data_IF_540304846761
#
_entry.id   IF_540304846761
#
_cell.length_a   1.000
_cell.length_b   1.000
_cell.length_c   1.000
_cell.angle_alpha   90.00
_cell.angle_beta   90.00
_cell.angle_gamma   90.00
#
_symmetry.space_group_name_H-M   'P 1'
#
loop_
_entity.id
_entity.type
_entity.pdbx_description
1 polymer ?
#
# COMPACT_ATOMS: atom_id res chain seq x y z
N UNK A 1 -54.96 -28.09 -26.06
CA UNK A 1 -56.07 -27.66 -26.56
C UNK A 1 -56.13 -26.29 -27.30
N UNK A 2 -56.18 -26.12 -28.27
CA UNK A 2 -55.42 -25.53 -29.30
C UNK A 2 -57.17 -24.21 -29.05
N UNK A 3 -56.72 -23.25 -29.50
CA UNK A 3 -57.29 -21.92 -29.71
C UNK A 3 -56.73 -21.06 -30.88
N UNK A 4 -57.44 -20.93 -31.85
CA UNK A 4 -57.55 -19.97 -32.83
C UNK A 4 -57.42 -18.81 -33.62
N UNK A 5 -56.74 -18.18 -34.45
CA UNK A 5 -57.04 -16.96 -34.78
C UNK A 5 -58.06 -16.80 -36.01
N UNK A 6 -58.61 -15.30 -35.98
CA UNK A 6 -59.03 -15.26 -37.09
C UNK A 6 -58.19 -14.19 -37.94
N UNK A 7 -57.72 -14.28 -39.23
CA UNK A 7 -57.51 -13.41 -40.32
C UNK A 7 -58.85 -12.11 -40.79
N UNK A 8 -58.03 -11.01 -40.80
CA UNK A 8 -59.22 -9.86 -41.06
C UNK A 8 -58.34 -9.13 -42.15
N UNK A 9 -58.30 -9.31 -43.61
CA UNK A 9 -57.99 -8.57 -44.79
C UNK A 9 -58.58 -7.19 -44.87
N UNK A 10 -58.07 -6.44 -44.94
CA UNK A 10 -58.49 -5.02 -45.38
C UNK A 10 -57.78 -4.39 -46.81
N UNK A 11 -58.75 -4.02 -47.58
CA UNK A 11 -58.31 -3.91 -49.14
C UNK A 11 -57.43 -2.49 -49.70
N UNK A 12 -56.41 -2.67 -50.18
CA UNK A 12 -55.39 -1.82 -50.67
C UNK A 12 -56.62 -0.84 -51.24
N UNK A 13 -56.91 0.52 -51.56
CA UNK A 13 -57.06 1.67 -52.27
C UNK A 13 -55.89 1.98 -52.70
N UNK A 14 -55.73 1.97 -54.04
CA UNK A 14 -54.34 2.99 -54.52
C UNK A 14 -54.76 4.62 -55.08
N UNK A 15 -54.12 5.59 -54.51
CA UNK A 15 -54.17 6.55 -54.71
C UNK A 15 -52.83 7.47 -55.00
N UNK A 16 -53.10 7.54 -56.45
CA UNK A 16 -52.38 7.89 -57.20
C UNK A 16 -52.31 9.55 -56.67
N UNK A 17 -51.73 10.31 -56.05
CA UNK A 17 -51.33 11.62 -56.01
C UNK A 17 -49.77 11.93 -56.48
N UNK A 18 -50.17 12.67 -57.92
CA UNK A 18 -48.74 13.27 -58.47
C UNK A 18 -48.34 14.61 -57.75
N UNK A 19 -47.20 14.79 -57.50
CA UNK A 19 -46.43 15.45 -57.06
C UNK A 19 -45.42 15.83 -57.96
N UNK A 20 -46.25 17.38 -58.35
CA UNK A 20 -45.08 18.57 -58.90
C UNK A 20 -43.88 18.85 -57.92
N UNK A 21 -42.45 18.06 -58.37
CA UNK A 21 -40.98 18.78 -57.62
C UNK A 21 -40.81 19.69 -58.17
N UNK A 22 -40.75 21.05 -57.41
CA UNK A 22 -40.22 22.07 -57.62
C UNK A 22 -39.24 22.02 -56.91
N UNK A 23 -38.08 22.03 -58.23
CA UNK A 23 -36.22 22.08 -57.65
C UNK A 23 -35.97 23.25 -57.02
N UNK A 24 -36.12 23.51 -55.84
CA UNK A 24 -35.46 24.63 -55.07
C UNK A 24 -34.25 23.99 -55.27
N UNK A 25 -33.23 25.14 -55.77
CA UNK A 25 -31.77 24.93 -56.19
C UNK A 25 -31.44 25.50 -54.44
N UNK A 26 -31.00 24.74 -53.74
CA UNK A 26 -30.01 24.39 -52.24
C UNK A 26 -28.59 25.67 -52.53
N UNK A 27 -28.19 26.93 -52.27
CA UNK A 27 -27.11 27.06 -52.39
C UNK A 27 -25.75 25.96 -51.71
N UNK A 28 -24.76 26.37 -52.60
CA UNK A 28 -23.93 25.49 -52.00
C UNK A 28 -23.63 25.52 -50.50
N UNK A 29 -23.07 24.81 -49.98
CA UNK A 29 -22.57 24.80 -48.26
C UNK A 29 -21.34 24.69 -48.37
N UNK A 30 -21.01 26.14 -48.04
CA UNK A 30 -19.58 26.58 -47.84
C UNK A 30 -18.97 25.54 -47.09
N UNK A 31 -17.66 24.70 -47.12
CA UNK A 31 -17.01 23.72 -46.43
C UNK A 31 -16.30 25.07 -45.00
N UNK A 32 -17.04 24.74 -43.78
CA UNK A 32 -16.28 25.69 -42.99
C UNK A 32 -15.04 25.31 -42.41
N UNK A 33 -14.12 26.22 -43.23
CA UNK A 33 -12.69 26.31 -43.00
C UNK A 33 -12.28 25.34 -41.34
N UNK A 34 -11.27 24.67 -41.44
CA UNK A 34 -11.40 23.98 -40.12
C UNK A 34 -10.73 24.78 -39.41
N UNK A 35 -11.48 24.81 -38.15
CA UNK A 35 -10.84 26.07 -36.94
C UNK A 35 -9.24 26.08 -36.64
N UNK A 36 -8.56 27.52 -36.71
CA UNK A 36 -7.00 26.73 -36.83
C UNK A 36 -6.75 25.57 -35.42
N UNK A 37 -5.91 24.78 -35.76
CA UNK A 37 -5.73 24.10 -35.15
C UNK A 37 -4.84 24.50 -33.35
N UNK A 38 -6.05 24.66 -32.23
CA UNK A 38 -5.57 25.00 -31.01
C UNK A 38 -4.65 23.97 -30.80
N UNK A 39 -3.05 24.61 -30.90
CA UNK A 39 -1.51 24.13 -30.16
C UNK A 39 -2.13 23.45 -28.77
N UNK A 40 -1.74 22.23 -29.52
CA UNK A 40 -2.28 21.55 -27.61
C UNK A 40 -1.29 21.63 -27.16
N UNK A 41 -1.14 22.16 -25.90
CA UNK A 41 -0.55 22.35 -24.58
C UNK A 41 0.21 21.27 -24.33
N UNK A 42 1.85 21.14 -24.84
CA UNK A 42 2.51 19.74 -24.42
C UNK A 42 2.22 19.51 -22.95
N UNK A 43 1.75 17.66 -22.75
CA UNK A 43 1.56 17.58 -21.67
C UNK A 43 3.03 17.40 -20.43
N UNK A 44 3.20 17.83 -19.73
CA UNK A 44 4.19 17.65 -18.62
C UNK A 44 3.76 16.68 -17.35
N UNK A 45 4.94 16.07 -17.04
CA UNK A 45 5.37 14.75 -16.00
C UNK A 45 4.26 15.22 -14.93
N UNK A 46 3.70 14.49 -14.31
CA UNK A 46 2.96 14.38 -12.88
C UNK A 46 4.12 13.60 -12.03
N UNK A 47 4.41 14.84 -10.75
CA UNK A 47 5.91 14.37 -10.15
C UNK A 47 4.86 14.21 -9.02
N UNK A 48 5.65 13.07 -8.16
CA UNK A 48 4.43 12.80 -6.63
C UNK A 48 5.92 12.67 -5.73
N UNK A 49 6.88 12.64 -6.11
CA UNK A 49 8.03 12.65 -4.82
C UNK A 49 9.17 12.46 -5.64
N UNK A 50 9.91 12.17 -5.32
CA UNK A 50 11.67 11.86 -5.11
C UNK A 50 12.12 10.41 -5.11
N UNK A 51 12.95 10.34 -5.91
CA UNK A 51 13.68 8.68 -6.00
C UNK A 51 15.39 9.06 -5.95
N UNK A 52 15.75 8.49 -5.13
CA UNK A 52 17.40 8.52 -4.95
C UNK A 52 17.81 7.15 -5.03
N UNK A 53 18.97 6.40 -5.03
CA UNK A 53 19.80 5.31 -4.86
C UNK A 53 20.78 5.20 -3.53
N UNK A 54 21.30 4.02 -3.45
CA UNK A 54 22.28 3.61 -2.26
C UNK A 54 23.06 2.77 -2.72
N UNK A 55 23.96 2.80 -2.99
CA UNK A 55 25.09 1.25 -3.24
C UNK A 55 25.28 1.34 -1.72
N UNK A 56 24.80 0.11 -1.75
CA UNK A 56 24.95 -1.39 -0.27
C UNK A 56 25.84 -1.38 -0.02
N UNK A 57 26.38 -1.47 1.09
CA UNK A 57 27.68 -2.69 1.50
C UNK A 57 27.32 -3.65 2.18
N UNK A 58 26.34 -3.44 2.54
CA UNK A 58 25.97 -5.14 3.59
C UNK A 58 24.96 -5.63 2.85
N UNK A 59 24.53 -5.41 1.36
CA UNK A 59 23.14 -5.93 0.32
C UNK A 59 24.54 -6.45 -0.54
N UNK A 60 25.39 -5.63 -0.76
CA UNK A 60 26.37 -5.47 -2.11
C UNK A 60 25.65 -5.59 -3.72
N UNK A 61 24.86 -4.15 -3.29
CA UNK A 61 23.72 -3.86 -4.35
C UNK A 61 23.69 -2.99 -4.45
N UNK A 62 22.99 -2.05 -5.44
CA UNK A 62 22.19 -0.75 -5.85
C UNK A 62 20.70 -1.15 -5.20
N UNK A 63 20.27 -0.50 -4.10
CA UNK A 63 19.27 -0.07 -4.00
C UNK A 63 18.52 0.86 -4.08
N UNK A 64 16.98 1.73 -4.90
CA UNK A 64 16.19 2.31 -5.09
C UNK A 64 14.97 2.62 -4.00
N UNK A 65 15.17 4.05 -3.66
CA UNK A 65 14.57 4.68 -2.39
C UNK A 65 13.40 5.73 -3.44
N UNK A 66 12.61 5.54 -3.11
CA UNK A 66 11.25 6.11 -3.52
C UNK A 66 10.49 7.15 -1.97
N UNK A 67 10.73 8.57 -2.03
CA UNK A 67 10.50 9.43 -0.95
C UNK A 67 8.92 10.19 -1.44
N UNK A 68 8.29 10.36 -0.69
CA UNK A 68 7.17 11.31 -0.38
C UNK A 68 6.72 11.82 0.40
N UNK A 69 6.88 12.91 0.73
CA UNK A 69 6.28 13.98 1.46
C UNK A 69 5.15 14.62 1.63
N UNK A 70 4.47 14.52 2.20
CA UNK A 70 3.02 15.28 2.25
C UNK A 70 3.34 17.15 2.41
N UNK A 71 2.19 17.52 1.61
CA UNK A 71 2.13 18.85 2.09
C UNK A 71 0.99 19.35 2.27
N UNK A 72 -0.07 18.90 3.48
CA UNK A 72 -1.25 19.37 3.90
C UNK A 72 -1.11 20.64 4.07
N UNK A 73 -2.52 21.37 4.34
CA UNK A 73 -2.45 23.28 4.09
C UNK A 73 -1.72 23.56 5.78
N UNK A 74 -0.63 24.53 5.63
CA UNK A 74 -0.30 24.96 6.72
C UNK A 74 0.73 24.71 7.20
N UNK A 75 1.33 23.30 6.77
CA UNK A 75 2.77 22.67 6.97
C UNK A 75 3.95 23.13 6.27
N UNK A 76 4.62 23.52 7.41
CA UNK A 76 6.46 24.66 6.65
C UNK A 76 6.86 23.02 5.78
N UNK A 77 7.45 23.30 4.79
CA UNK A 77 7.85 22.38 4.18
C UNK A 77 9.71 22.07 4.79
N UNK A 78 9.95 22.26 5.35
CA UNK A 78 11.34 22.04 6.85
C UNK A 78 10.76 21.96 7.98
N UNK A 79 9.24 21.68 8.17
CA UNK A 79 8.96 20.80 9.52
C UNK A 79 9.44 19.27 9.56
N UNK A 80 10.11 18.76 10.43
CA UNK A 80 10.56 17.62 10.49
C UNK A 80 9.34 16.43 11.01
N UNK A 81 9.47 15.67 10.19
CA UNK A 81 8.50 14.48 10.30
C UNK A 81 8.79 13.37 10.43
N UNK A 82 8.04 12.37 11.01
CA UNK A 82 8.26 11.21 11.47
C UNK A 82 8.10 9.98 9.76
N UNK A 83 9.27 9.22 10.04
CA UNK A 83 9.69 8.23 9.53
C UNK A 83 8.65 7.05 8.64
N UNK A 84 7.49 6.67 7.93
CA UNK A 84 7.07 5.59 7.67
C UNK A 84 8.17 4.74 6.53
N UNK A 85 8.39 3.66 6.53
CA UNK A 85 9.42 2.88 5.78
C UNK A 85 8.29 1.48 5.61
N UNK A 86 8.64 1.55 3.94
CA UNK A 86 7.71 0.43 3.63
C UNK A 86 8.32 -0.43 2.63
N UNK A 87 9.01 -2.06 2.68
CA UNK A 87 9.04 -2.47 1.78
C UNK A 87 8.12 -2.62 0.50
N UNK A 88 8.57 -3.20 -0.13
CA UNK A 88 7.15 -2.78 -1.90
C UNK A 88 7.50 -1.77 -1.77
N UNK A 89 8.27 -1.18 -2.00
CA UNK A 89 8.22 0.73 -2.25
C UNK A 89 8.34 0.95 -3.70
N UNK A 90 8.54 0.42 -4.55
CA UNK A 90 8.90 0.56 -6.14
C UNK A 90 7.48 1.36 -6.68
N UNK A 91 7.60 1.97 -7.55
CA UNK A 91 6.69 3.10 -8.42
C UNK A 91 5.50 1.95 -9.57
N UNK A 92 5.91 0.48 -9.14
CA UNK A 92 5.50 -0.57 -10.00
C UNK A 92 4.81 -1.56 -8.78
N UNK A 93 5.22 -1.43 -7.32
CA UNK A 93 4.39 -2.10 -6.65
C UNK A 93 3.38 -0.80 -6.00
N UNK A 94 3.76 -1.35 -4.12
CA UNK A 94 2.53 -0.32 -3.82
C UNK A 94 2.78 1.08 -3.23
N UNK A 95 3.93 1.79 -3.11
CA UNK A 95 4.29 3.13 -3.22
C UNK A 95 3.03 3.91 -3.72
N UNK A 96 2.82 4.05 -4.62
CA UNK A 96 1.47 4.93 -5.12
C UNK A 96 0.40 4.95 -4.12
N UNK A 97 -0.18 3.41 -3.94
CA UNK A 97 -0.96 3.23 -2.85
C UNK A 97 -1.18 3.77 -1.49
N UNK A 98 0.38 3.48 -1.32
CA UNK A 98 0.60 3.85 0.04
C UNK A 98 0.86 5.55 0.12
N UNK A 99 1.38 6.04 -0.55
CA UNK A 99 1.72 7.58 -0.98
C UNK A 99 0.30 8.05 -0.87
N UNK A 100 -0.85 7.71 -1.90
CA UNK A 100 -2.33 8.11 -1.96
C UNK A 100 -2.57 8.01 -0.38
N UNK A 101 -2.89 7.00 0.18
CA UNK A 101 -3.84 7.07 1.51
C UNK A 101 -2.53 8.13 2.74
N UNK A 102 -1.36 8.19 2.67
CA UNK A 102 -0.86 9.01 3.57
C UNK A 102 -1.49 10.70 3.00
N UNK A 103 -1.47 11.10 1.60
CA UNK A 103 -1.59 12.17 0.90
C UNK A 103 -2.93 12.60 1.67
N UNK A 104 -3.79 11.49 1.33
CA UNK A 104 -5.97 11.88 1.74
C UNK A 104 -5.66 12.07 3.40
N UNK A 105 -5.46 11.22 4.09
CA UNK A 105 -5.40 11.16 5.50
C UNK A 105 -4.52 12.52 6.29
N UNK A 106 -3.27 12.80 5.60
CA UNK A 106 -2.52 14.19 6.35
C UNK A 106 -3.35 15.66 5.55
N UNK A 107 -4.11 15.08 4.82
CA UNK A 107 -4.96 16.75 3.67
C UNK A 107 -6.04 16.50 4.43
N UNK A 108 -7.06 15.80 5.34
CA UNK A 108 -8.26 16.12 5.86
C UNK A 108 -8.13 15.63 7.40
N UNK A 109 -6.88 15.56 7.95
CA UNK A 109 -6.45 15.24 9.35
C UNK A 109 -6.82 13.73 9.95
N UNK A 110 -6.99 13.34 9.62
CA UNK A 110 -7.25 12.14 9.90
C UNK A 110 -6.11 11.35 9.95
N UNK A 111 -4.82 11.89 9.95
CA UNK A 111 -3.50 11.50 10.15
C UNK A 111 -2.42 12.20 10.40
N UNK A 112 -1.66 12.32 11.38
CA UNK A 112 -0.70 13.37 11.14
C UNK A 112 0.50 13.37 10.53
N UNK A 113 0.98 14.13 9.92
CA UNK A 113 1.68 13.48 8.37
C UNK A 113 2.96 12.64 8.74
N UNK A 114 3.68 12.17 8.24
CA UNK A 114 4.33 11.05 7.47
C UNK A 114 5.39 11.16 6.85
N UNK A 115 6.69 11.37 6.48
CA UNK A 115 7.68 11.17 5.26
C UNK A 115 7.03 9.34 4.71
N UNK A 116 6.93 9.00 3.66
CA UNK A 116 7.35 8.31 3.21
C UNK A 116 7.78 7.68 2.84
N UNK A 117 9.03 6.10 2.92
CA UNK A 117 10.25 6.13 2.17
C UNK A 117 10.03 4.77 1.91
N UNK A 118 9.71 4.45 0.28
CA UNK A 118 9.77 3.00 -0.41
C UNK A 118 10.90 2.54 -0.69
N UNK A 119 11.15 0.93 0.02
CA UNK A 119 12.31 0.61 -1.24
C UNK A 119 11.73 -0.45 -1.75
N UNK A 120 12.42 -0.26 -3.22
CA UNK A 120 12.07 -0.76 -4.12
C UNK A 120 12.70 -2.60 -4.06
N UNK A 121 12.25 -2.91 -4.44
CA UNK A 121 12.73 -4.72 -4.54
C UNK A 121 13.72 -4.97 -5.62
N UNK A 122 14.81 -5.54 -4.57
CA UNK A 122 15.57 -6.11 -6.02
C UNK A 122 15.41 -7.83 -5.80
N UNK A 123 14.86 -8.14 -4.88
CA UNK A 123 14.81 -9.81 -4.50
C UNK A 123 14.31 -9.96 -3.43
N UNK A 124 12.71 -9.78 -3.63
CA UNK A 124 11.78 -9.50 -2.58
C UNK A 124 11.54 -10.72 -1.41
N UNK A 125 12.01 -11.92 -2.32
CA UNK A 125 12.06 -12.98 -1.19
C UNK A 125 13.04 -13.39 0.07
N UNK A 126 14.34 -12.77 -1.02
CA UNK A 126 15.56 -12.90 -0.42
C UNK A 126 15.11 -12.23 1.12
N UNK A 127 15.06 -10.93 0.78
CA UNK A 127 15.21 -9.38 1.75
C UNK A 127 14.26 -9.85 2.84
N UNK A 128 13.00 -10.53 2.48
CA UNK A 128 11.89 -10.61 3.21
C UNK A 128 11.35 -11.89 4.21
N UNK A 129 12.56 -12.57 3.82
CA UNK A 129 12.56 -13.92 4.72
C UNK A 129 13.37 -14.22 5.43
N UNK A 130 13.44 -14.92 6.49
CA UNK A 130 14.23 -15.78 7.30
C UNK A 130 14.94 -16.76 6.89
N UNK A 131 15.87 -17.45 6.91
CA UNK A 131 16.56 -18.73 6.80
C UNK A 131 15.09 -19.85 7.26
N UNK A 132 15.07 -20.99 6.17
CA UNK A 132 14.71 -22.34 5.73
C UNK A 132 14.74 -23.65 5.22
N UNK A 133 14.46 -24.23 6.44
CA UNK A 133 14.90 -25.53 5.39
C UNK A 133 13.98 -26.13 5.02
N UNK A 134 12.65 -25.50 4.80
CA UNK A 134 11.64 -25.94 4.62
C UNK A 134 11.66 -26.23 2.36
N UNK A 135 11.63 -27.44 1.91
CA UNK A 135 11.55 -27.54 0.87
C UNK A 135 10.83 -26.78 -0.55
N UNK A 136 9.71 -26.79 0.13
CA UNK A 136 8.53 -26.22 -0.31
C UNK A 136 8.70 -24.43 -0.55
N UNK A 137 9.31 -23.98 1.04
CA UNK A 137 9.87 -22.55 0.65
C UNK A 137 10.98 -21.97 0.19
N UNK A 138 12.05 -23.54 -0.13
CA UNK A 138 12.80 -23.47 -1.34
C UNK A 138 12.64 -23.32 -3.16
N UNK A 139 11.44 -23.50 -3.04
CA UNK A 139 11.25 -24.04 -4.42
C UNK A 139 10.50 -22.84 -4.48
N UNK A 140 9.72 -22.22 -3.44
CA UNK A 140 9.10 -20.74 -4.28
C UNK A 140 10.15 -19.41 -4.20
N UNK A 141 11.31 -19.95 -3.93
CA UNK A 141 12.58 -18.62 -3.77
C UNK A 141 13.56 -18.89 -4.22
N UNK A 142 14.72 -19.39 -5.23
CA UNK A 142 15.86 -19.39 -5.20
C UNK A 142 16.63 -19.53 -4.31
N UNK A 143 16.73 -17.87 -3.48
CA UNK A 143 17.34 -16.85 -2.91
C UNK A 143 16.48 -16.69 -1.97
N UNK A 144 16.09 -17.17 0.14
CA UNK A 144 16.04 -16.84 0.68
C UNK A 144 17.02 -16.37 2.08
N UNK A 145 16.21 -16.13 3.05
CA UNK A 145 16.91 -15.75 4.35
C UNK A 145 17.91 -14.81 4.50
N UNK A 146 17.29 -13.61 3.78
CA UNK A 146 18.43 -12.12 3.63
C UNK A 146 17.71 -11.61 4.34
N UNK A 147 17.12 -11.53 5.14
CA UNK A 147 16.14 -10.75 6.21
C UNK A 147 16.40 -9.92 6.97
N UNK A 148 17.79 -10.72 7.79
CA UNK A 148 18.79 -10.17 8.45
C UNK A 148 19.68 -9.24 7.75
N UNK A 149 20.45 -9.21 7.25
CA UNK A 149 21.02 -8.51 6.56
C UNK A 149 20.04 -7.57 5.73
N UNK A 150 18.91 -7.58 5.56
CA UNK A 150 17.99 -6.31 4.93
C UNK A 150 17.51 -5.52 6.06
N UNK A 151 17.41 -6.14 7.14
CA UNK A 151 17.29 -5.48 8.63
C UNK A 151 18.45 -4.34 9.00
N UNK A 152 19.77 -4.70 9.01
CA UNK A 152 21.10 -4.06 8.97
C UNK A 152 20.88 -3.15 8.08
N UNK A 153 20.66 -3.28 6.82
CA UNK A 153 21.14 -2.48 5.71
C UNK A 153 19.81 -1.19 5.94
N UNK A 154 18.49 -1.33 6.47
CA UNK A 154 17.73 -0.52 7.25
C UNK A 154 18.37 0.79 8.15
N UNK A 155 18.28 -0.41 8.99
CA UNK A 155 18.95 0.30 10.20
C UNK A 155 20.92 0.87 9.74
N UNK A 156 21.45 0.65 9.39
CA UNK A 156 23.50 1.21 9.11
C UNK A 156 23.06 2.35 7.79
N UNK A 157 22.41 1.99 6.65
CA UNK A 157 22.67 2.85 5.68
C UNK A 157 21.19 3.55 5.13
N UNK A 158 19.94 2.92 5.19
CA UNK A 158 18.84 4.13 4.21
C UNK A 158 18.34 4.73 5.52
N UNK A 159 18.35 4.29 6.89
CA UNK A 159 18.08 5.07 8.20
C UNK A 159 19.06 6.55 8.31
N UNK A 160 20.01 6.38 8.30
CA UNK A 160 20.91 7.74 8.16
C UNK A 160 21.21 8.52 7.21
N UNK A 161 20.90 7.75 5.67
CA UNK A 161 20.97 8.60 4.54
C UNK A 161 19.54 9.56 4.32
N UNK A 162 18.43 8.89 5.04
CA UNK A 162 17.07 9.95 4.98
C UNK A 162 17.02 10.74 5.69
N UNK A 163 17.74 10.66 7.04
CA UNK A 163 17.87 11.48 8.04
C UNK A 163 19.38 12.70 7.46
N UNK A 164 19.74 12.51 6.73
CA UNK A 164 21.14 13.12 5.99
C UNK A 164 20.08 14.32 4.65
N UNK A 165 18.99 13.70 4.23
CA UNK A 165 18.56 14.19 3.15
C UNK A 165 16.88 15.01 3.37
N UNK A 166 16.55 14.49 4.66
CA UNK A 166 15.07 15.12 4.78
C UNK A 166 15.15 15.86 6.21
N UNK A 167 14.40 16.30 6.80
CA UNK A 167 13.95 17.45 7.64
C UNK A 167 13.26 15.89 8.53
N UNK A 168 13.88 15.31 9.64
CA UNK A 168 12.86 14.31 9.82
C UNK A 168 13.08 13.77 11.78
N UNK A 169 11.93 13.47 12.13
CA UNK A 169 12.05 13.45 13.99
C UNK A 169 12.91 11.86 14.13
N UNK A 170 12.80 11.73 15.70
CA UNK A 170 13.53 10.23 15.99
C UNK A 170 12.41 9.26 15.56
N UNK A 171 11.00 9.64 15.46
CA UNK A 171 9.81 8.40 15.23
C UNK A 171 9.83 7.62 13.86
N UNK A 172 9.77 6.34 14.09
CA UNK A 172 9.89 5.43 12.90
C UNK A 172 9.06 4.46 13.39
N UNK A 173 8.49 4.68 11.89
CA UNK A 173 7.32 3.49 11.66
C UNK A 173 7.78 2.51 10.37
N UNK A 174 7.18 1.12 10.49
CA UNK A 174 7.32 -0.03 9.76
C UNK A 174 6.27 -0.76 8.95
N UNK A 175 5.84 -0.57 7.76
CA UNK A 175 4.97 -1.23 7.34
C UNK A 175 4.48 -2.19 6.19
N UNK A 176 4.18 -3.40 6.37
CA UNK A 176 3.90 -4.19 4.86
C UNK A 176 3.00 -5.37 5.66
N UNK A 177 2.67 -5.64 3.87
CA UNK A 177 1.74 -6.55 3.83
C UNK A 177 2.49 -8.35 3.01
N UNK A 178 1.68 -9.24 3.21
CA UNK A 178 2.15 -10.46 3.14
C UNK A 178 3.59 -10.94 3.85
N UNK A 179 4.76 -11.12 2.39
CA UNK A 179 6.40 -11.37 2.88
C UNK A 179 6.67 -9.97 3.36
N UNK A 180 6.39 -9.03 3.43
CA UNK A 180 6.44 -7.76 3.80
C UNK A 180 5.93 -7.38 5.29
N UNK A 181 4.66 -7.78 5.65
CA UNK A 181 4.53 -7.98 6.65
C UNK A 181 5.09 -9.03 7.69
N UNK A 182 5.67 -10.69 7.48
CA UNK A 182 6.84 -11.27 8.03
C UNK A 182 7.45 -10.95 8.29
N UNK A 183 8.07 -9.92 7.03
CA UNK A 183 9.71 -8.69 7.60
C UNK A 183 9.67 -8.19 8.86
N UNK A 184 8.25 -7.39 8.65
CA UNK A 184 7.73 -6.72 9.93
C UNK A 184 7.69 -7.05 11.12
N UNK A 185 7.02 -8.24 11.62
CA UNK A 185 6.77 -9.36 12.24
C UNK A 185 8.15 -10.25 12.66
N UNK A 186 9.37 -9.96 11.79
CA UNK A 186 10.34 -10.68 12.22
C UNK A 186 11.06 -9.14 12.96
N UNK A 187 11.04 -8.23 12.51
CA UNK A 187 12.03 -7.29 12.60
C UNK A 187 11.41 -7.02 14.44
N UNK A 188 9.93 -6.79 14.10
CA UNK A 188 9.14 -6.70 15.77
C UNK A 188 9.93 -7.53 17.01
N UNK A 189 10.59 -8.39 16.37
CA UNK A 189 10.66 -10.00 17.46
C UNK A 189 11.99 -10.11 17.87
N UNK A 190 12.93 -9.54 16.52
CA UNK A 190 14.39 -9.66 16.88
C UNK A 190 15.20 -8.58 17.07
N UNK A 191 14.34 -7.26 16.65
CA UNK A 191 14.74 -5.63 17.08
C UNK A 191 14.03 -4.72 17.65
N UNK A 192 13.35 -4.83 18.58
CA UNK A 192 12.20 -4.36 18.99
C UNK A 192 12.00 -2.63 19.23
N UNK A 193 13.52 -2.16 19.35
CA UNK A 193 13.83 -0.72 19.70
C UNK A 193 13.95 -0.08 17.43
N UNK A 194 14.10 -1.13 17.23
CA UNK A 194 14.25 -0.14 16.03
C UNK A 194 13.26 0.53 14.87
N UNK A 195 12.01 0.37 15.14
CA UNK A 195 10.94 1.23 14.83
C UNK A 195 9.95 1.45 16.29
N UNK A 196 9.13 2.79 16.13
CA UNK A 196 7.87 2.92 16.98
C UNK A 196 6.82 2.25 17.50
N UNK A 197 6.72 2.36 15.65
CA UNK A 197 5.41 1.32 15.68
C UNK A 197 5.69 0.17 13.91
N UNK A 198 4.84 -0.99 14.99
CA UNK A 198 4.85 -1.88 13.79
C UNK A 198 3.52 -1.86 13.03
N UNK A 199 3.17 -2.06 11.45
CA UNK A 199 2.23 -2.55 11.36
C UNK A 199 2.33 -3.70 9.91
N UNK A 200 1.89 -4.77 10.41
CA UNK A 200 2.43 -6.10 9.51
C UNK A 200 0.78 -6.52 9.10
N UNK A 201 0.47 -6.09 7.69
CA UNK A 201 -1.01 -6.51 7.29
C UNK A 201 -0.93 -7.98 6.65
N UNK A 202 -2.02 -8.99 7.02
CA UNK A 202 -1.93 -10.23 6.18
C UNK A 202 -0.48 -10.94 6.36
N UNK A 203 0.69 -10.91 7.52
CA UNK A 203 1.41 -11.43 7.24
C UNK A 203 1.75 -13.22 6.94
N UNK A 204 2.68 -13.56 6.33
CA UNK A 204 3.28 -14.55 5.61
C UNK A 204 3.46 -15.36 6.86
N UNK A 205 3.06 -15.33 8.13
CA UNK A 205 3.48 -16.23 9.48
C UNK A 205 4.06 -17.60 9.00
N UNK A 206 2.94 -18.20 8.21
CA UNK A 206 3.44 -19.36 7.43
C UNK A 206 4.53 -20.05 7.27
N UNK A 207 5.41 -19.29 7.11
CA UNK A 207 7.06 -19.41 6.19
C UNK A 207 7.46 -20.18 7.47
N UNK A 208 8.26 -21.07 6.74
CA UNK A 208 9.48 -22.01 7.51
C UNK A 208 8.24 -23.01 8.43
N UNK A 209 7.06 -23.35 8.12
CA UNK A 209 6.38 -24.11 9.19
C UNK A 209 5.97 -23.11 10.57
N UNK A 210 5.76 -21.99 10.41
CA UNK A 210 5.47 -21.14 11.61
C UNK A 210 6.59 -20.79 12.42
N UNK A 211 7.73 -21.45 12.50
CA UNK A 211 8.43 -21.27 12.92
C UNK A 211 8.90 -19.74 13.67
N UNK A 212 8.53 -18.58 12.90
CA UNK A 212 8.37 -17.15 13.82
C UNK A 212 7.48 -17.38 14.59
N UNK A 213 6.45 -17.50 14.40
CA UNK A 213 5.03 -17.63 15.55
C UNK A 213 5.44 -18.60 17.01
N UNK A 214 6.33 -19.78 16.46
CA UNK A 214 6.54 -20.67 18.01
C UNK A 214 7.51 -20.41 18.50
N UNK A 215 8.50 -19.27 17.78
CA UNK A 215 9.40 -18.36 18.45
C UNK A 215 8.99 -17.39 19.10
N UNK A 216 7.82 -17.20 19.27
CA UNK A 216 7.75 -15.60 19.65
C UNK A 216 7.47 -15.76 21.36
N UNK A 217 7.05 -16.47 21.80
CA UNK A 217 6.89 -16.93 23.54
C UNK A 217 7.93 -15.98 24.23
N UNK A 218 9.27 -16.51 23.34
CA UNK A 218 10.88 -16.40 24.26
C UNK A 218 11.17 -14.69 23.38
N UNK A 219 10.93 -13.88 22.86
CA UNK A 219 11.03 -12.90 21.96
C UNK A 219 10.47 -11.89 22.52
N UNK A 220 8.69 -12.21 22.92
CA UNK A 220 8.45 -11.11 24.12
C UNK A 220 8.73 -10.35 24.62
N UNK A 221 8.98 -10.72 25.72
CA UNK A 221 9.68 -9.83 26.68
C UNK A 221 10.77 -8.94 26.43
N UNK A 222 11.25 -8.75 25.65
CA UNK A 222 12.30 -7.87 24.68
C UNK A 222 11.25 -6.95 24.16
N UNK A 223 10.23 -7.25 23.79
CA UNK A 223 9.21 -6.50 23.12
C UNK A 223 8.11 -5.25 24.07
N UNK A 224 8.31 -6.39 25.07
CA UNK A 224 7.55 -5.71 26.24
C UNK A 224 8.26 -4.66 26.78
N UNK A 225 9.83 -4.80 27.10
CA UNK A 225 10.71 -4.32 27.13
C UNK A 225 10.56 -2.52 26.28
N UNK A 226 10.59 -3.02 25.06
CA UNK A 226 10.64 -1.81 24.11
C UNK A 226 9.71 -1.53 23.94
N UNK A 227 8.12 -1.49 24.60
CA UNK A 227 7.05 -0.71 23.93
C UNK A 227 6.72 -0.39 23.09
N UNK A 228 7.29 -0.97 21.62
CA UNK A 228 6.63 -0.33 20.36
C UNK A 228 4.77 -0.71 20.30
N UNK A 229 4.44 0.27 19.25
CA UNK A 229 3.13 -0.10 19.17
C UNK A 229 2.77 -0.71 17.85
N UNK A 230 2.07 -1.70 18.37
CA UNK A 230 1.69 -2.52 17.14
C UNK A 230 0.25 -2.82 16.65
N UNK A 231 -0.10 -2.80 14.97
CA UNK A 231 -1.16 -3.03 14.44
C UNK A 231 -1.20 -4.23 13.41
N UNK A 232 -1.87 -5.01 13.82
CA UNK A 232 -2.15 -6.25 12.87
C UNK A 232 -3.33 -6.43 11.93
N UNK A 233 -3.45 -6.52 10.87
CA UNK A 233 -4.86 -7.20 10.30
C UNK A 233 -4.83 -8.31 9.52
N UNK A 234 -5.70 -8.98 9.43
CA UNK A 234 -5.50 -10.10 8.50
C UNK A 234 -6.94 -10.39 7.34
N UNK A 235 -6.43 -10.85 6.27
CA UNK A 235 -7.66 -11.06 5.18
C UNK A 235 -8.79 -12.45 5.79
N UNK A 236 -9.91 -12.66 4.96
CA UNK A 236 -10.68 -13.61 5.19
C UNK A 236 -9.78 -15.00 4.95
N UNK A 237 -8.35 -15.01 4.34
CA UNK A 237 -8.01 -16.41 4.25
C UNK A 237 -7.57 -17.02 5.21
N UNK A 238 -8.57 -18.57 5.77
CA UNK A 238 -8.05 -18.92 6.95
C UNK A 238 -6.86 -19.24 7.90
N UNK A 239 -6.07 -19.83 7.00
CA UNK A 239 -4.31 -19.76 7.61
C UNK A 239 -4.08 -18.74 7.69
N UNK A 240 -3.76 -17.54 6.99
CA UNK A 240 -3.76 -16.20 7.58
C UNK A 240 -4.21 -15.35 9.15
N UNK A 241 -5.00 -15.46 8.56
CA UNK A 241 -6.41 -14.85 9.57
C UNK A 241 -5.98 -15.81 11.10
N UNK A 242 -5.48 -17.35 10.95
CA UNK A 242 -5.40 -17.90 11.95
C UNK A 242 -4.39 -17.31 12.93
N UNK A 243 -2.95 -17.87 11.80
CA UNK A 243 -1.29 -17.30 12.31
C UNK A 243 -1.56 -15.89 13.12
N UNK A 244 -2.31 -14.99 12.27
CA UNK A 244 -2.17 -13.24 12.70
C UNK A 244 -3.16 -13.06 14.06
N UNK A 245 -4.27 -14.15 14.29
CA UNK A 245 -4.92 -13.88 15.62
C UNK A 245 -3.88 -14.84 16.47
N UNK A 246 -3.37 -15.70 16.52
CA UNK A 246 -2.32 -16.19 17.41
C UNK A 246 -1.21 -15.33 17.73
N UNK A 247 -0.71 -14.30 16.92
CA UNK A 247 0.23 -13.70 17.31
C UNK A 247 -0.58 -12.34 18.04
N UNK A 248 -1.71 -12.05 17.72
CA UNK A 248 -2.60 -10.71 18.15
C UNK A 248 -2.23 -11.52 19.89
N UNK A 249 -3.06 -12.68 19.96
CA UNK A 249 -3.09 -13.02 21.00
C UNK A 249 -1.75 -13.10 21.81
N UNK A 250 -0.67 -13.34 21.81
CA UNK A 250 0.63 -13.86 22.10
C UNK A 250 0.80 -11.94 22.70
N UNK A 251 0.73 -11.46 21.86
CA UNK A 251 1.14 -9.97 22.06
C UNK A 251 0.10 -9.41 23.16
N UNK A 252 -0.77 -9.30 23.35
CA UNK A 252 -1.94 -8.87 24.35
C UNK A 252 -1.70 -9.78 25.25
N UNK A 253 -1.45 -10.95 26.06
CA UNK A 253 -0.92 -11.58 26.82
C UNK A 253 0.35 -11.39 27.28
N UNK A 254 1.12 -10.66 26.76
CA UNK A 254 2.09 -10.25 26.91
C UNK A 254 2.68 -9.16 27.77
N UNK A 255 1.66 -7.86 27.45
CA UNK A 255 1.73 -6.73 27.69
C UNK A 255 0.03 -5.68 26.71
N UNK A 256 -1.04 -6.03 26.94
CA UNK A 256 -2.00 -5.26 26.54
C UNK A 256 -1.54 -4.00 25.81
N UNK A 257 -0.16 -2.95 25.92
CA UNK A 257 -0.50 -2.08 25.41
C UNK A 257 0.65 -1.60 24.27
N UNK A 258 0.80 -3.37 23.89
CA UNK A 258 1.80 -3.25 22.79
C UNK A 258 0.49 -3.44 21.72
N UNK A 259 -0.15 -4.17 21.81
CA UNK A 259 -1.29 -4.27 20.45
C UNK A 259 -2.12 -3.21 20.81
N UNK A 260 -1.89 -1.58 19.72
CA UNK A 260 -3.06 -0.74 19.36
C UNK A 260 -4.45 -1.27 18.39
N UNK A 261 -3.98 -2.20 17.96
CA UNK A 261 -5.66 -3.06 17.51
C UNK A 261 -4.61 -4.09 16.27
N UNK A 262 -5.73 -5.00 16.65
CA UNK A 262 -6.05 -6.11 15.00
C UNK A 262 -7.48 -6.09 14.96
N UNK A 263 -7.35 -6.16 12.87
CA UNK A 263 -8.52 -5.78 12.40
C UNK A 263 -8.69 -7.34 11.64
N UNK A 264 -9.75 -8.22 11.96
CA UNK A 264 -9.91 -8.66 10.98
C UNK A 264 -10.49 -8.74 9.42
N UNK A 265 -10.24 -8.37 8.48
CA UNK A 265 -11.26 -8.07 7.57
C UNK A 265 -11.87 -9.38 6.57
N UNK A 266 -12.82 -10.00 6.97
CA UNK A 266 -13.47 -11.08 6.48
C UNK A 266 -13.74 -11.04 5.30
N UNK A 267 -14.13 -9.98 4.62
CA UNK A 267 -14.48 -10.17 3.09
C UNK A 267 -14.03 -9.72 2.41
N UNK A 268 -12.26 -9.49 2.98
CA UNK A 268 -10.86 -9.26 1.68
C UNK A 268 -10.57 -10.52 1.62
N UNK A 269 -9.68 -10.52 0.29
CA UNK A 269 -8.69 -11.47 -0.15
C UNK A 269 -7.35 -10.91 0.44
N UNK A 270 -6.16 -12.07 0.38
CA UNK A 270 -4.79 -11.85 0.48
C UNK A 270 -4.88 -10.67 -0.83
N UNK A 271 -5.23 -10.75 -1.97
CA UNK A 271 -4.95 -9.12 -3.06
C UNK A 271 -5.33 -8.46 -2.83
N UNK A 272 -6.56 -8.16 -1.51
CA UNK A 272 -7.16 -7.40 -1.55
C UNK A 272 -7.56 -6.18 -0.19
N UNK A 273 -6.75 -7.15 0.71
CA UNK A 273 -6.68 -6.57 2.30
C UNK A 273 -5.89 -5.19 2.45
N UNK A 274 -4.65 -5.16 1.68
CA UNK A 274 -3.83 -3.69 2.04
C UNK A 274 -4.73 -2.65 2.02
N UNK A 275 -5.27 -2.23 0.82
CA UNK A 275 -5.82 -0.82 1.28
C UNK A 275 -6.58 -0.57 2.34
N UNK A 276 -7.97 -1.83 2.88
CA UNK A 276 -8.29 -0.94 3.84
C UNK A 276 -7.67 -1.64 5.31
N UNK A 277 -7.18 -2.20 5.59
CA UNK A 277 -5.55 -2.70 6.13
C UNK A 277 -5.09 -1.38 6.58
N UNK A 278 -4.19 -0.86 5.45
CA UNK A 278 -3.10 0.10 5.76
C UNK A 278 -4.04 1.10 5.94
N UNK A 279 -5.23 1.98 5.23
CA UNK A 279 -6.06 2.57 5.95
C UNK A 279 -6.67 2.81 7.42
N UNK A 280 -6.94 1.68 7.97
CA UNK A 280 -7.26 1.40 9.31
C UNK A 280 -6.19 1.70 10.10
N UNK A 281 -4.94 1.06 10.21
CA UNK A 281 -3.77 0.80 10.40
C UNK A 281 -2.99 2.19 10.53
N UNK A 282 -3.35 3.36 10.33
CA UNK A 282 -2.26 4.30 9.59
C UNK A 282 -3.62 5.40 10.57
N UNK A 283 -4.77 5.17 10.56
CA UNK A 283 -5.51 6.09 11.58
C UNK A 283 -5.46 5.68 13.11
N UNK A 284 -5.56 4.32 13.08
CA UNK A 284 -5.47 3.99 14.76
C UNK A 284 -3.93 4.67 15.27
N UNK A 285 -2.88 4.30 14.57
CA UNK A 285 -1.45 4.47 15.35
C UNK A 285 -1.30 5.84 15.02
N UNK A 286 -1.60 6.42 13.94
CA UNK A 286 -1.08 8.04 13.88
C UNK A 286 -2.03 9.42 14.19
N UNK A 287 -3.45 9.23 14.71
CA UNK A 287 -4.13 10.38 14.83
C UNK A 287 -3.67 11.36 14.68
N UNK A 288 -4.32 12.51 13.76
CA UNK A 288 -3.75 14.30 14.31
C UNK A 288 -3.49 14.81 15.38
N UNK A 289 -2.75 15.85 15.00
CA UNK A 289 -2.63 16.09 16.59
C UNK A 289 -4.13 16.58 16.96
N UNK A 290 -4.34 16.48 18.60
CA UNK A 290 -5.64 17.29 18.80
C UNK A 290 -5.75 18.48 18.68
N UNK A 291 -6.90 19.26 17.92
CA UNK A 291 -6.25 20.66 17.46
C UNK A 291 -6.17 21.93 19.03
N UNK A 292 -5.18 22.68 18.39
CA UNK A 292 -4.61 23.41 20.11
C UNK A 292 -6.15 24.28 19.98
N UNK A 293 -6.12 23.71 21.52
CA UNK A 293 -7.59 24.39 22.03
C UNK A 293 -7.03 25.96 22.04
N UNK A 294 -8.06 26.80 21.68
CA UNK A 294 -8.02 28.43 22.23
C UNK A 294 -7.59 29.15 22.76
#
# INVERSE_FOLDING_TARGET
MLGFFPRMGCSMRLIVLSLLLSAVSAPPLMAAEPAPNAQAVPASPLVIGETFTIESKVLGETRRINVYRPQPWGLDPETPLPVLYMPDGGIGEDFLHVAGLVQVLSGNDSMRPFLLVGIENTERRRDMTGPSSVPEDQKIAPRIGGSAAYRTFLRDELMPEVRQRYPTTDERALIGESLAGLFVVETLLQEPTLFNSYIALDPSLWWNKGALLASAPKLLPAVAKAKPRVFLASSGQPELAQTTQQLSALLQGTSPSLLAGYQPFLQETHGTVYHPAALQALRTLFPAYPAAQP
#
